data_IF_039286275923
#
_entry.id   IF_039286275923
#
_cell.length_a   1.000
_cell.length_b   1.000
_cell.length_c   1.000
_cell.angle_alpha   90.00
_cell.angle_beta   90.00
_cell.angle_gamma   90.00
#
_symmetry.space_group_name_H-M   'P 1'
#
loop_
_entity.id
_entity.type
_entity.pdbx_description
1 polymer ?
#
# COMPACT_ATOMS: atom_id res chain seq x y z
N UNK A 1 20.04 -57.03 3.92
CA UNK A 1 19.44 -56.44 4.81
C UNK A 1 19.12 -54.58 4.25
N UNK A 2 18.25 -54.86 3.77
CA UNK A 2 17.80 -53.31 3.54
C UNK A 2 17.02 -52.42 4.44
N UNK A 3 17.69 -51.54 5.32
CA UNK A 3 17.05 -50.82 6.73
C UNK A 3 15.89 -49.94 5.60
N UNK A 4 14.32 -49.83 6.16
CA UNK A 4 13.77 -48.85 5.52
C UNK A 4 13.88 -47.52 6.49
N UNK A 5 14.31 -46.46 5.52
CA UNK A 5 14.97 -45.09 6.57
C UNK A 5 13.44 -44.61 7.23
N UNK A 6 12.97 -44.72 8.68
CA UNK A 6 11.73 -43.40 8.93
C UNK A 6 11.97 -42.04 7.96
N UNK A 7 11.23 -42.11 7.32
CA UNK A 7 10.58 -40.50 7.07
C UNK A 7 9.86 -40.03 8.30
N UNK A 8 11.09 -39.22 9.49
CA UNK A 8 10.62 -38.58 10.14
C UNK A 8 9.63 -37.44 9.97
N UNK A 9 8.17 -37.95 10.37
CA UNK A 9 7.53 -37.21 10.43
C UNK A 9 7.73 -36.00 11.18
N UNK A 10 7.83 -34.45 10.02
CA UNK A 10 8.12 -33.35 10.54
C UNK A 10 6.67 -32.67 11.49
N UNK A 11 6.65 -32.26 12.49
CA UNK A 11 5.68 -31.87 13.80
C UNK A 11 5.13 -30.81 12.77
N UNK A 12 3.54 -31.00 12.65
CA UNK A 12 2.92 -30.27 11.65
C UNK A 12 2.88 -28.50 12.06
N UNK A 13 3.18 -28.49 13.55
CA UNK A 13 3.81 -27.35 13.91
C UNK A 13 4.96 -26.13 12.78
N UNK A 14 5.28 -26.62 12.40
CA UNK A 14 6.54 -26.13 11.60
C UNK A 14 6.12 -25.90 10.47
N UNK A 15 5.19 -26.56 9.21
CA UNK A 15 4.37 -26.03 8.62
C UNK A 15 3.31 -25.10 8.76
N UNK A 16 2.23 -25.11 10.17
CA UNK A 16 1.95 -24.04 10.80
C UNK A 16 2.57 -22.66 10.81
N UNK A 17 4.05 -22.69 11.47
CA UNK A 17 4.50 -21.48 11.32
C UNK A 17 5.02 -20.75 10.25
N UNK A 18 4.84 -21.42 8.83
CA UNK A 18 5.37 -21.11 7.98
C UNK A 18 4.63 -20.62 7.06
N UNK A 19 3.18 -20.98 6.84
CA UNK A 19 1.76 -20.21 6.51
C UNK A 19 1.83 -19.20 7.24
N UNK A 20 1.89 -18.68 8.26
CA UNK A 20 1.40 -18.24 9.64
C UNK A 20 2.42 -16.71 9.16
N UNK A 21 3.79 -16.77 9.26
CA UNK A 21 4.65 -16.24 8.62
C UNK A 21 4.57 -15.66 7.08
N UNK A 22 3.81 -15.96 6.37
CA UNK A 22 3.64 -15.67 5.04
C UNK A 22 2.13 -14.95 5.20
N UNK A 23 0.94 -15.23 6.22
CA UNK A 23 -0.01 -14.51 6.47
C UNK A 23 1.04 -12.86 6.72
N UNK A 24 1.45 -13.23 7.94
CA UNK A 24 1.76 -11.85 8.69
C UNK A 24 2.50 -11.06 7.69
N UNK A 25 3.29 -11.85 6.57
CA UNK A 25 4.02 -10.67 5.63
C UNK A 25 3.12 -9.93 4.63
N UNK A 26 2.07 -11.08 4.24
CA UNK A 26 0.73 -10.39 3.54
C UNK A 26 0.11 -9.16 4.21
N UNK A 27 -0.40 -9.31 5.47
CA UNK A 27 -0.56 -8.01 6.02
C UNK A 27 -0.41 -6.58 6.09
N UNK A 28 0.74 -7.30 6.04
CA UNK A 28 2.19 -5.93 6.03
C UNK A 28 2.11 -5.32 4.77
N UNK A 29 2.19 -6.01 3.75
CA UNK A 29 1.82 -5.57 2.06
C UNK A 29 0.38 -5.36 1.64
N UNK A 30 -0.57 -5.73 2.47
CA UNK A 30 -1.96 -4.86 1.94
C UNK A 30 -2.29 -3.76 3.01
N UNK A 31 -1.53 -3.49 3.47
CA UNK A 31 -1.70 -2.16 4.57
C UNK A 31 -1.08 -0.99 3.78
N UNK A 32 0.22 -1.49 3.14
CA UNK A 32 0.71 -0.36 2.30
C UNK A 32 0.12 -0.43 0.78
N UNK A 33 -0.67 -1.51 0.06
CA UNK A 33 -1.38 -1.24 -1.04
C UNK A 33 -2.38 -0.48 -0.72
N UNK A 34 -3.20 -0.78 0.43
CA UNK A 34 -4.63 0.09 0.85
C UNK A 34 -3.99 1.69 0.74
N UNK A 35 -3.41 1.82 1.49
CA UNK A 35 -2.89 3.10 1.37
C UNK A 35 -2.82 3.87 0.41
N UNK A 36 -1.83 3.53 -0.96
CA UNK A 36 -1.20 3.37 -2.20
C UNK A 36 -2.55 3.79 -3.06
N UNK A 37 -3.54 2.89 -2.75
CA UNK A 37 -4.83 2.92 -3.99
C UNK A 37 -5.90 2.74 -3.13
N UNK A 38 -5.92 3.73 -2.35
CA UNK A 38 -7.29 4.09 -1.52
C UNK A 38 -8.42 4.77 -2.33
N UNK A 39 -8.09 5.81 -3.06
CA UNK A 39 -8.79 5.92 -4.13
C UNK A 39 -9.49 5.24 -5.38
N UNK A 40 -8.99 4.51 -5.65
CA UNK A 40 -9.11 2.95 -6.24
C UNK A 40 -9.90 2.26 -6.05
N UNK A 41 -10.03 2.00 -4.15
CA UNK A 41 -10.73 0.91 -3.61
C UNK A 41 -12.00 1.82 -3.37
N UNK A 42 -12.28 2.55 -2.96
CA UNK A 42 -12.89 3.40 -2.23
C UNK A 42 -13.98 4.65 -3.33
N UNK A 43 -13.42 5.14 -3.43
CA UNK A 43 -13.80 6.08 -4.76
C UNK A 43 -13.43 7.55 -3.96
N UNK A 44 -13.48 8.64 -5.25
CA UNK A 44 -12.76 9.67 -5.06
C UNK A 44 -13.72 10.26 -3.92
N UNK A 45 -15.08 10.12 -4.01
CA UNK A 45 -15.75 10.48 -3.29
C UNK A 45 -15.34 11.01 -1.65
N UNK A 46 -15.19 9.29 -0.97
CA UNK A 46 -15.15 8.63 -0.05
C UNK A 46 -13.48 9.66 0.42
N UNK A 47 -12.37 9.15 -0.27
CA UNK A 47 -11.31 9.39 -0.34
C UNK A 47 -10.95 10.27 -0.17
N UNK A 48 -11.54 11.41 -0.95
CA UNK A 48 -11.44 13.09 -0.75
C UNK A 48 -11.70 13.67 0.93
N UNK A 49 -12.45 12.94 1.56
CA UNK A 49 -13.07 13.08 3.32
C UNK A 49 -12.36 12.09 4.02
N UNK A 50 -11.41 10.77 3.61
CA UNK A 50 -11.07 9.95 4.79
C UNK A 50 -9.91 9.46 3.82
N UNK A 51 -8.95 9.09 5.04
CA UNK A 51 -7.42 8.49 4.26
C UNK A 51 -7.28 7.18 5.54
N UNK A 52 -6.93 6.42 5.02
CA UNK A 52 -6.51 4.86 5.41
C UNK A 52 -4.98 5.44 6.57
N UNK A 53 -5.40 5.61 7.81
CA UNK A 53 -3.54 5.30 8.71
C UNK A 53 -3.24 4.11 8.91
N UNK A 54 -4.10 2.94 9.42
CA UNK A 54 -3.25 1.43 10.04
C UNK A 54 -4.50 0.73 9.54
N UNK A 55 -4.44 -0.78 9.28
CA UNK A 55 -5.33 -1.89 10.00
C UNK A 55 -4.66 -2.41 11.57
N UNK A 56 -5.42 -2.25 12.29
CA UNK A 56 -4.91 -2.95 13.49
C UNK A 56 -5.16 -4.75 13.31
N UNK A 57 -4.55 -5.37 13.44
CA UNK A 57 -4.42 -7.01 13.19
C UNK A 57 -4.31 -6.72 14.43
N UNK A 58 -5.53 -8.14 15.30
CA UNK A 58 -5.63 -8.51 16.62
C UNK A 58 -4.42 -9.39 16.59
N UNK A 59 -3.56 -9.61 18.20
CA UNK A 59 -2.76 -10.55 18.31
C UNK A 59 -3.10 -11.83 18.13
N UNK A 60 -2.20 -12.83 17.64
CA UNK A 60 -2.97 -13.81 17.21
C UNK A 60 -2.34 -14.74 18.73
N UNK A 61 -3.55 -15.78 18.65
CA UNK A 61 -3.35 -16.09 20.13
C UNK A 61 -3.60 -17.56 19.82
N UNK A 62 -2.53 -18.31 19.78
CA UNK A 62 -2.70 -19.76 19.26
C UNK A 62 -2.23 -20.12 17.91
N UNK A 63 -2.55 -21.24 17.40
CA UNK A 63 -2.37 -21.64 15.89
C UNK A 63 -3.95 -21.13 15.37
N UNK A 64 -4.88 -20.50 15.43
CA UNK A 64 -6.14 -20.19 15.01
C UNK A 64 -5.85 -19.11 13.41
N UNK A 65 -6.41 -19.34 12.67
CA UNK A 65 -6.63 -18.59 11.92
C UNK A 65 -6.96 -17.07 12.27
N UNK A 66 -6.27 -15.92 11.49
CA UNK A 66 -6.04 -14.42 11.63
C UNK A 66 -7.39 -14.11 12.02
N UNK A 67 -7.75 -12.94 12.84
CA UNK A 67 -9.11 -12.85 12.98
C UNK A 67 -8.82 -11.83 12.41
N UNK A 68 -10.50 -10.89 11.52
CA UNK A 68 -10.08 -9.35 10.86
C UNK A 68 -9.91 -8.99 11.87
N UNK A 69 -9.30 -7.75 11.01
CA UNK A 69 -8.56 -6.47 11.55
C UNK A 69 -9.22 -5.26 11.69
N UNK A 70 -9.01 -3.92 12.74
CA UNK A 70 -10.04 -2.98 12.33
C UNK A 70 -9.43 -2.03 11.28
N UNK A 71 -9.91 -1.50 10.14
CA UNK A 71 -9.38 -0.45 9.73
C UNK A 71 -9.68 0.61 10.08
N UNK A 72 -8.57 1.47 10.29
CA UNK A 72 -8.61 3.17 11.24
C UNK A 72 -8.22 4.08 10.18
N UNK A 73 -9.33 4.90 10.00
CA UNK A 73 -9.35 5.89 9.08
C UNK A 73 -8.93 7.44 9.99
N UNK A 74 -8.26 8.27 9.34
CA UNK A 74 -8.52 9.25 9.80
C UNK A 74 -9.36 10.00 8.71
N UNK A 75 -10.31 11.09 9.49
CA UNK A 75 -11.48 11.44 8.67
C UNK A 75 -11.25 12.91 9.02
N UNK A 76 -12.36 14.01 8.44
CA UNK A 76 -12.58 15.38 8.32
C UNK A 76 -13.68 15.97 9.38
N UNK A 77 -13.52 16.46 10.30
CA UNK A 77 -14.39 16.53 11.42
C UNK A 77 -16.18 16.54 11.00
N UNK A 78 -16.19 17.80 10.45
CA UNK A 78 -17.35 17.37 9.71
C UNK A 78 -18.42 16.39 9.07
N UNK A 79 -17.72 15.82 8.15
CA UNK A 79 -17.75 14.56 7.66
C UNK A 79 -17.91 13.13 8.19
N UNK A 80 -17.13 13.38 9.37
CA UNK A 80 -17.28 11.74 10.04
C UNK A 80 -18.26 10.93 10.45
N UNK A 81 -19.63 11.50 10.21
CA UNK A 81 -21.23 11.36 10.66
C UNK A 81 -20.71 10.40 9.37
N UNK A 82 -20.90 11.30 7.95
CA UNK A 82 -21.12 10.69 6.68
C UNK A 82 -20.36 9.22 6.34
N UNK A 83 -18.96 9.13 6.83
CA UNK A 83 -18.46 8.32 6.61
C UNK A 83 -18.63 7.16 7.63
N UNK A 84 -19.11 7.55 8.78
CA UNK A 84 -19.48 6.74 9.48
C UNK A 84 -20.78 5.87 9.26
N UNK A 85 -21.72 6.41 8.34
CA UNK A 85 -22.56 6.07 7.92
C UNK A 85 -22.24 5.02 6.27
N UNK A 86 -21.75 5.41 5.84
CA UNK A 86 -20.64 4.72 4.82
C UNK A 86 -19.73 3.33 5.35
N UNK A 87 -19.53 3.33 6.28
CA UNK A 87 -18.58 2.09 7.41
C UNK A 87 -19.09 0.48 6.33
N UNK A 88 -19.87 0.04 6.44
CA UNK A 88 -20.32 -1.36 5.63
C UNK A 88 -19.70 -1.00 4.12
N UNK A 89 -20.02 -0.04 3.47
CA UNK A 89 -19.91 -0.28 1.95
C UNK A 89 -18.08 0.17 2.15
N UNK A 90 -17.28 0.89 2.73
CA UNK A 90 -16.13 1.14 3.19
C UNK A 90 -15.58 -0.34 3.20
N UNK A 91 -16.09 -1.16 4.13
CA UNK A 91 -15.72 -2.19 4.38
C UNK A 91 -15.67 -3.47 3.84
N UNK A 92 -16.47 -3.55 2.99
CA UNK A 92 -16.73 -4.21 1.37
C UNK A 92 -16.14 -4.16 0.73
N UNK A 93 -15.65 -2.79 0.35
CA UNK A 93 -14.97 -2.65 -0.86
C UNK A 93 -13.38 -2.61 -0.24
N UNK A 94 -12.70 -2.95 0.82
CA UNK A 94 -11.64 -2.93 1.21
C UNK A 94 -11.29 -4.86 1.37
N UNK A 95 -12.57 -5.51 1.50
CA UNK A 95 -12.31 -6.87 1.56
C UNK A 95 -12.62 -7.66 0.37
N UNK A 96 -13.23 -6.78 -0.92
CA UNK A 96 -13.49 -7.38 -2.33
C UNK A 96 -11.84 -6.70 -2.63
N UNK A 97 -11.19 -6.11 -2.30
CA UNK A 97 -9.65 -5.66 -2.94
C UNK A 97 -9.03 -6.41 -2.36
N UNK A 98 -8.75 -7.09 -1.16
CA UNK A 98 -7.70 -8.16 -0.58
C UNK A 98 -8.46 -9.30 -0.93
N UNK A 99 -9.84 -9.94 -1.35
CA UNK A 99 -9.95 -11.30 -1.74
C UNK A 99 -10.60 -11.86 -0.68
N UNK A 100 -10.51 -11.57 0.14
CA UNK A 100 -10.49 -12.18 2.04
C UNK A 100 -11.15 -11.23 3.10
N UNK A 101 -11.62 -11.24 3.77
CA UNK A 101 -12.17 -10.96 5.06
C UNK A 101 -11.54 -10.20 5.90
N UNK A 102 -10.53 -9.38 5.64
CA UNK A 102 -9.05 -9.00 5.94
C UNK A 102 -9.75 -7.81 7.22
N UNK A 103 -10.91 -7.22 7.37
CA UNK A 103 -11.83 -5.74 8.78
C UNK A 103 -12.66 -6.23 8.48
N UNK A 104 -13.24 -6.16 9.64
CA UNK A 104 -14.71 -6.29 10.19
C UNK A 104 -15.03 -5.29 11.16
N UNK A 105 -14.20 -4.39 11.47
CA UNK A 105 -14.19 -2.77 12.08
C UNK A 105 -13.89 -1.95 11.74
N UNK A 106 -14.30 -0.54 11.76
CA UNK A 106 -14.01 0.68 11.12
C UNK A 106 -13.88 1.41 12.23
N UNK A 107 -12.51 2.22 12.60
CA UNK A 107 -12.58 3.49 13.72
C UNK A 107 -12.28 4.91 13.19
N UNK A 108 -12.65 5.45 13.69
CA UNK A 108 -12.59 6.66 12.74
C UNK A 108 -12.01 7.50 13.80
N UNK A 109 -10.58 8.42 13.11
CA UNK A 109 -10.16 9.29 13.66
C UNK A 109 -10.39 10.94 13.54
N UNK A 110 -11.34 11.75 13.84
CA UNK A 110 -10.89 13.16 13.38
C UNK A 110 -10.13 13.68 13.48
N UNK A 111 -9.18 14.11 12.46
CA UNK A 111 -7.93 15.15 12.63
C UNK A 111 -7.72 15.70 10.97
N UNK A 112 -7.53 16.43 10.61
CA UNK A 112 -7.10 17.08 9.28
C UNK A 112 -6.45 16.18 8.48
N UNK A 113 -6.99 16.10 7.04
CA UNK A 113 -6.33 15.54 6.13
C UNK A 113 -4.75 15.83 5.98
N UNK A 114 -4.14 14.63 5.61
CA UNK A 114 -2.58 15.12 5.22
C UNK A 114 -3.21 15.33 3.72
N UNK A 115 -3.10 16.33 3.46
CA UNK A 115 -3.39 16.75 2.07
C UNK A 115 -1.65 16.40 1.42
N UNK A 116 -1.89 14.86 1.01
CA UNK A 116 -1.15 14.76 0.00
C UNK A 116 -1.01 15.84 -1.61
N UNK A 117 -0.73 17.08 -1.37
CA UNK A 117 -0.68 17.55 -2.14
C UNK A 117 -0.67 16.82 -3.74
N UNK A 118 -1.22 16.58 -4.56
CA UNK A 118 -0.86 16.07 -6.19
C UNK A 118 0.46 16.13 -5.84
N UNK A 119 1.67 15.95 -5.88
CA UNK A 119 3.10 15.76 -6.19
C UNK A 119 2.97 16.78 -7.61
N UNK A 120 3.13 17.89 -6.86
CA UNK A 120 2.89 18.91 -8.18
C UNK A 120 4.38 18.57 -9.60
N UNK A 121 3.86 17.65 -10.48
CA UNK A 121 4.67 16.72 -11.37
C UNK A 121 6.01 18.07 -11.28
N UNK A 122 6.78 18.01 -10.38
CA UNK A 122 8.01 18.60 -10.77
C UNK A 122 8.33 19.46 -11.59
N UNK A 123 8.21 20.46 -12.10
CA UNK A 123 7.92 21.03 -13.50
C UNK A 123 9.41 21.41 -13.90
N UNK A 124 9.64 20.17 -14.86
CA UNK A 124 11.43 19.90 -15.38
C UNK A 124 11.38 20.87 -16.02
N UNK A 125 12.43 21.80 -15.75
CA UNK A 125 13.54 22.63 -16.47
C UNK A 125 13.68 22.14 -17.57
N UNK A 126 12.88 22.86 -18.29
CA UNK A 126 13.58 22.18 -19.94
C UNK A 126 14.94 22.94 -20.68
N UNK A 127 15.72 23.81 -19.79
CA UNK A 127 16.79 24.36 -20.18
C UNK A 127 18.10 23.16 -19.35
N UNK A 128 17.65 23.03 -18.06
CA UNK A 128 17.99 21.61 -17.48
C UNK A 128 18.52 20.48 -18.14
N UNK A 129 17.69 19.67 -18.56
CA UNK A 129 17.07 18.59 -19.39
C UNK A 129 18.11 18.95 -20.86
N UNK A 130 18.10 20.01 -22.07
CA UNK A 130 18.91 20.32 -22.51
C UNK A 130 20.51 20.10 -22.35
N UNK A 131 20.68 20.81 -21.19
CA UNK A 131 22.36 20.29 -20.88
C UNK A 131 22.26 19.01 -20.81
N UNK A 132 21.71 18.35 -20.16
CA UNK A 132 21.71 16.86 -19.88
C UNK A 132 21.91 16.25 -21.00
N UNK A 133 21.09 16.71 -21.99
CA UNK A 133 21.10 15.87 -22.89
C UNK A 133 22.34 15.83 -24.28
N UNK A 134 22.81 17.21 -23.64
CA UNK A 134 24.35 17.71 -24.95
C UNK A 134 25.52 16.73 -24.39
N UNK A 135 25.49 16.39 -22.56
CA UNK A 135 26.19 15.75 -21.99
C UNK A 135 26.14 14.15 -22.02
N UNK A 136 25.33 13.72 -23.01
CA UNK A 136 24.88 12.29 -23.54
C UNK A 136 25.16 12.00 -24.84
N UNK A 137 26.25 12.44 -25.11
CA UNK A 137 26.51 12.12 -27.35
C UNK A 137 27.02 10.93 -27.40
N UNK A 138 26.81 10.18 -26.28
CA UNK A 138 27.05 8.38 -26.71
C UNK A 138 26.21 7.70 -27.48
N UNK A 139 24.63 8.23 -26.27
CA UNK A 139 23.23 8.02 -26.64
C UNK A 139 22.33 7.95 -28.24
N UNK A 140 22.86 7.32 -29.34
CA UNK A 140 22.19 7.28 -30.30
C UNK A 140 20.95 7.29 -30.75
N UNK A 141 20.21 6.73 -29.84
CA UNK A 141 18.77 6.87 -29.64
C UNK A 141 17.93 8.03 -28.59
N UNK A 142 17.55 8.43 -29.60
CA UNK A 142 17.23 10.46 -29.33
C UNK A 142 16.03 10.21 -28.44
N UNK A 143 14.90 9.62 -28.50
CA UNK A 143 14.04 9.21 -27.30
C UNK A 143 14.54 8.97 -25.69
N UNK A 144 15.76 8.01 -26.20
CA UNK A 144 16.13 7.62 -24.75
C UNK A 144 17.33 8.56 -23.85
N UNK A 145 17.88 9.40 -24.93
CA UNK A 145 18.85 10.30 -24.60
C UNK A 145 18.00 11.66 -23.86
N UNK A 146 16.45 11.91 -24.79
CA UNK A 146 15.64 12.84 -24.22
C UNK A 146 14.79 12.54 -22.68
N UNK A 147 14.50 10.61 -22.53
CA UNK A 147 13.97 10.33 -21.57
C UNK A 147 14.89 10.54 -20.19
N UNK A 148 16.07 10.02 -20.35
CA UNK A 148 17.36 10.03 -19.60
C UNK A 148 17.55 11.67 -18.70
N UNK A 149 17.22 12.77 -20.07
CA UNK A 149 17.74 13.86 -19.84
C UNK A 149 16.70 14.95 -18.73
N UNK A 150 15.44 14.00 -18.96
CA UNK A 150 14.06 14.97 -18.23
C UNK A 150 14.20 13.55 -17.18
N UNK A 151 14.61 12.51 -16.83
CA UNK A 151 15.13 12.08 -15.16
C UNK A 151 16.16 12.99 -14.74
N UNK A 152 16.94 13.22 -15.36
CA UNK A 152 18.48 13.68 -14.43
C UNK A 152 17.92 14.98 -14.17
N UNK A 153 17.31 15.82 -15.21
CA UNK A 153 16.72 17.08 -14.70
C UNK A 153 15.58 17.25 -13.07
N UNK A 154 14.85 16.13 -13.47
CA UNK A 154 14.09 15.69 -12.39
C UNK A 154 15.05 15.57 -10.99
N UNK A 155 15.99 14.59 -10.79
CA UNK A 155 16.70 13.97 -9.53
C UNK A 155 17.21 15.65 -9.46
N UNK A 156 17.79 15.91 -10.12
CA UNK A 156 18.72 17.32 -9.68
C UNK A 156 18.64 18.90 -9.59
N UNK A 157 17.96 19.14 -8.47
CA UNK A 157 17.51 20.56 -8.62
C UNK A 157 18.57 21.44 -8.71
N UNK A 158 17.91 22.22 -9.47
CA UNK A 158 18.74 23.62 -10.08
C UNK A 158 19.25 24.45 -8.21
N UNK A 159 20.25 24.66 -8.38
CA UNK A 159 20.52 25.05 -7.18
C UNK A 159 20.62 26.71 -7.49
#
# INVERSE_FOLDING_TARGET
MNKPSKREARPLAEFLGACLSDAFKQQGFASAELVTRWADIVGPEIAAHAEPLKVQWPRAVGNEAPEPGTLVLRVDGPTAIEIQHLATVILERVNRFFGWQAVDRLALRQAPLSRRGKKVAKVIDPEAAARIAASLPEITDDELRQALARLGAAVKPAR
#
